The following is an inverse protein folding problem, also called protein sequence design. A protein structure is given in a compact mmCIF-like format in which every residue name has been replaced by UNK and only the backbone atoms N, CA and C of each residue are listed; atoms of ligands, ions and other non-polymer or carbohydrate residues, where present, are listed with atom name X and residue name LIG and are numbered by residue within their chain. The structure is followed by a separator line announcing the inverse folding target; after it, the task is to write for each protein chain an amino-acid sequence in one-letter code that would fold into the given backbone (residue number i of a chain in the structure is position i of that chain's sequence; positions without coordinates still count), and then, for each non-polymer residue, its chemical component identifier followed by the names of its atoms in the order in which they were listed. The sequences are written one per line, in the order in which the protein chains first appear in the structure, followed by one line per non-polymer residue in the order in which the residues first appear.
data_IF_361941339688
#
_entry.id   IF_361941339688
#
_cell.length_a   1.000
_cell.length_b   1.000
_cell.length_c   1.000
_cell.angle_alpha   90.00
_cell.angle_beta   90.00
_cell.angle_gamma   90.00
#
_symmetry.space_group_name_H-M   'P 1'
#
loop_
_entity.id
_entity.type
_entity.pdbx_description
1 polymer ?
#
# COMPACT_ATOMS: atom_id res chain seq x y z
N UNK A 1 -28.08 -33.29 1.45
CA UNK A 1 -26.85 -32.03 1.21
C UNK A 1 -27.67 -31.22 2.41
N UNK A 2 -26.76 -30.50 3.70
CA UNK A 2 -27.35 -30.05 4.23
C UNK A 2 -27.40 -28.58 4.17
N UNK A 3 -29.17 -28.44 3.54
CA UNK A 3 -29.84 -27.21 3.24
C UNK A 3 -30.22 -26.24 4.10
N UNK A 4 -29.75 -26.46 5.52
CA UNK A 4 -30.04 -25.63 7.13
C UNK A 4 -28.91 -24.83 6.87
N UNK A 5 -27.55 -25.09 6.49
CA UNK A 5 -26.59 -24.38 6.69
C UNK A 5 -26.81 -23.43 5.67
N UNK A 6 -27.22 -23.33 4.56
CA UNK A 6 -27.89 -21.96 4.04
C UNK A 6 -28.72 -20.72 4.10
N UNK A 7 -29.29 -20.91 5.28
CA UNK A 7 -29.44 -20.19 6.39
C UNK A 7 -28.44 -19.13 6.79
N UNK A 8 -27.68 -19.79 7.24
CA UNK A 8 -26.20 -19.18 7.64
C UNK A 8 -25.89 -18.09 7.17
N UNK A 9 -26.12 -16.81 7.44
CA UNK A 9 -26.00 -15.92 6.69
C UNK A 9 -26.56 -15.36 5.43
N UNK A 10 -27.95 -15.96 5.61
CA UNK A 10 -29.01 -15.11 4.69
C UNK A 10 -29.28 -13.64 4.33
N UNK A 11 -28.84 -12.90 4.76
CA UNK A 11 -27.94 -11.83 4.14
C UNK A 11 -29.34 -10.92 3.37
N UNK A 12 -31.11 -10.54 4.25
CA UNK A 12 -31.97 -10.33 3.49
C UNK A 12 -31.65 -8.65 2.98
N UNK A 13 -30.58 -7.76 3.64
CA UNK A 13 -30.16 -6.68 3.28
C UNK A 13 -28.89 -6.61 2.25
N UNK A 14 -28.15 -7.28 2.91
CA UNK A 14 -26.63 -7.05 2.28
C UNK A 14 -26.10 -7.99 1.14
N UNK A 15 -26.14 -7.80 0.10
CA UNK A 15 -25.78 -8.48 -1.31
C UNK A 15 -24.67 -9.05 -1.11
N UNK A 16 -23.47 -7.79 -0.39
CA UNK A 16 -22.38 -7.71 0.02
C UNK A 16 -21.76 -7.22 1.06
N UNK A 17 -21.00 -7.82 1.86
CA UNK A 17 -20.36 -6.80 3.04
C UNK A 17 -18.99 -6.15 2.95
N UNK A 18 -18.61 -6.67 1.79
CA UNK A 18 -16.64 -6.62 1.75
C UNK A 18 -16.68 -5.07 1.62
N UNK A 19 -17.94 -4.09 1.01
CA UNK A 19 -17.19 -2.70 0.77
C UNK A 19 -17.68 -1.74 2.43
N UNK A 20 -18.03 -2.56 3.17
CA UNK A 20 -17.87 -2.42 4.79
C UNK A 20 -16.91 -2.54 5.65
N UNK A 21 -16.52 -3.00 5.13
CA UNK A 21 -14.72 -3.86 5.77
C UNK A 21 -13.95 -2.61 5.74
N UNK A 22 -13.08 -2.43 7.00
CA UNK A 22 -11.96 -1.55 7.14
C UNK A 22 -10.54 -1.62 6.46
N UNK A 23 -10.64 -2.68 5.24
CA UNK A 23 -9.31 -2.69 4.61
C UNK A 23 -10.26 -2.68 2.92
N UNK A 24 -11.15 -2.66 3.13
CA UNK A 24 -12.12 -2.35 1.57
C UNK A 24 -11.72 -0.58 1.27
N UNK A 25 -11.03 -0.98 -0.33
CA UNK A 25 -10.65 0.09 -1.14
C UNK A 25 -11.22 0.15 -2.23
N UNK A 26 -11.99 1.88 -2.28
CA UNK A 26 -12.62 1.69 -3.81
C UNK A 26 -12.73 2.00 -4.66
N UNK A 27 -12.46 1.50 -5.73
CA UNK A 27 -11.91 2.03 -7.53
C UNK A 27 -12.19 3.39 -7.62
N UNK A 28 -12.56 4.20 -7.11
CA UNK A 28 -12.96 5.54 -7.17
C UNK A 28 -13.53 5.96 -6.18
N UNK A 29 -12.09 7.47 -5.61
CA UNK A 29 -12.40 7.47 -4.67
C UNK A 29 -13.30 9.53 -4.67
N UNK A 30 -14.46 9.45 -4.36
CA UNK A 30 -15.25 10.54 -4.64
C UNK A 30 -14.72 11.74 -3.61
N UNK A 31 -15.10 13.17 -4.16
CA UNK A 31 -14.65 13.94 -3.16
C UNK A 31 -13.11 14.39 -2.99
N UNK A 32 -12.20 13.71 -3.53
CA UNK A 32 -11.06 14.15 -3.60
C UNK A 32 -10.22 14.01 -4.71
N UNK A 33 -10.58 14.52 -5.46
CA UNK A 33 -9.82 14.70 -6.62
C UNK A 33 -8.99 15.89 -6.73
N UNK A 34 -8.56 17.30 -6.01
CA UNK A 34 -8.28 17.86 -5.29
C UNK A 34 -6.99 17.50 -5.22
N UNK A 35 -7.07 16.31 -3.62
CA UNK A 35 -6.21 15.85 -2.98
C UNK A 35 -5.10 14.80 -3.83
N UNK A 36 -5.81 14.64 -4.82
CA UNK A 36 -5.26 13.17 -5.62
C UNK A 36 -4.53 13.80 -6.59
N UNK A 37 -4.89 14.97 -7.21
CA UNK A 37 -4.02 16.03 -8.36
C UNK A 37 -3.23 16.83 -7.83
N UNK A 38 -2.83 17.02 -6.24
CA UNK A 38 -1.72 17.53 -5.77
C UNK A 38 -0.57 16.24 -5.43
N UNK A 39 -1.33 15.39 -5.14
CA UNK A 39 -0.25 14.06 -4.90
C UNK A 39 -0.02 13.63 -6.20
N UNK A 40 -0.69 13.65 -7.33
CA UNK A 40 0.07 13.53 -8.69
C UNK A 40 0.93 14.44 -9.19
N UNK A 41 0.90 15.58 -8.89
CA UNK A 41 2.25 16.59 -9.22
C UNK A 41 3.25 16.10 -8.38
N UNK A 42 3.09 16.00 -7.04
CA UNK A 42 4.60 15.49 -6.53
C UNK A 42 5.42 14.37 -6.85
N UNK A 43 4.45 13.64 -7.48
CA UNK A 43 4.92 12.05 -8.02
C UNK A 43 4.78 12.62 -9.75
N UNK A 44 4.73 13.61 -10.60
CA UNK A 44 4.87 13.48 -11.60
C UNK A 44 6.35 13.17 -12.50
N UNK A 45 7.16 13.33 -11.80
CA UNK A 45 8.63 12.74 -12.41
C UNK A 45 9.42 11.36 -11.81
N UNK A 46 8.08 10.55 -11.10
CA UNK A 46 8.39 9.09 -10.68
C UNK A 46 8.34 8.40 -11.86
N UNK A 47 8.29 8.44 -13.25
CA UNK A 47 9.47 7.67 -14.33
C UNK A 47 10.43 7.23 -14.45
N UNK A 48 10.80 8.66 -13.82
CA UNK A 48 12.47 8.34 -14.25
C UNK A 48 13.32 8.08 -12.79
N UNK A 49 13.65 7.07 -13.26
CA UNK A 49 14.88 6.08 -11.62
C UNK A 49 15.38 6.94 -11.30
N UNK A 50 15.87 8.01 -11.80
CA UNK A 50 16.72 8.54 -10.68
C UNK A 50 16.15 9.81 -9.77
N UNK A 51 14.94 9.65 -9.68
CA UNK A 51 13.90 10.70 -8.64
C UNK A 51 12.98 10.21 -7.59
N UNK A 52 13.49 10.33 -6.53
CA UNK A 52 12.75 10.23 -5.27
C UNK A 52 11.52 10.98 -4.75
N UNK A 53 10.53 10.70 -4.88
CA UNK A 53 9.10 11.62 -4.55
C UNK A 53 8.51 11.28 -2.91
N UNK A 54 8.31 12.75 -2.37
CA UNK A 54 8.02 12.15 -0.77
C UNK A 54 6.85 13.23 -0.48
N UNK A 55 5.86 12.94 -0.15
CA UNK A 55 4.78 13.89 0.55
C UNK A 55 4.19 12.56 2.21
N UNK A 56 3.83 13.88 2.46
CA UNK A 56 3.08 14.01 4.46
C UNK A 56 1.93 14.63 3.54
N UNK A 57 0.82 13.52 4.40
CA UNK A 57 0.02 13.37 4.18
C UNK A 57 -1.18 14.23 5.92
N UNK A 58 -1.68 15.02 6.08
CA UNK A 58 -2.14 15.15 7.48
C UNK A 58 -3.44 14.95 7.70
N UNK A 59 -4.09 15.15 8.85
CA UNK A 59 -5.61 15.43 8.97
C UNK A 59 -6.35 15.05 9.90
N UNK A 60 -7.61 15.08 10.51
CA UNK A 60 -8.50 14.38 11.45
C UNK A 60 -8.55 12.95 11.25
N UNK A 61 -8.78 12.05 11.98
CA UNK A 61 -9.00 10.58 12.26
C UNK A 61 -10.57 10.48 11.38
N UNK A 62 -10.23 9.79 10.74
CA UNK A 62 -11.46 9.43 9.78
C UNK A 62 -11.47 10.16 8.41
N UNK A 63 -10.55 11.02 8.20
CA UNK A 63 -10.98 11.70 7.10
C UNK A 63 -10.62 11.20 5.66
N UNK A 64 -10.24 9.85 5.78
CA UNK A 64 -9.85 9.19 4.71
C UNK A 64 -8.34 9.23 3.84
N UNK A 65 -7.38 9.82 4.73
CA UNK A 65 -6.03 9.59 4.52
C UNK A 65 -5.20 8.53 3.92
N UNK A 66 -5.98 7.25 4.70
CA UNK A 66 -5.59 6.01 4.17
C UNK A 66 -5.98 5.46 2.83
N UNK A 67 -7.13 5.30 2.61
CA UNK A 67 -7.86 5.50 1.95
C UNK A 67 -7.12 5.86 -0.05
N UNK A 68 -7.03 7.22 0.42
CA UNK A 68 -6.68 8.06 -0.45
C UNK A 68 -5.14 7.68 -0.74
N UNK A 69 -4.50 7.38 -0.20
CA UNK A 69 -3.23 6.60 -0.22
C UNK A 69 -3.12 5.41 -1.19
N UNK A 70 -4.12 4.87 -0.82
CA UNK A 70 -3.99 3.43 -1.29
C UNK A 70 -4.46 3.72 -2.79
N UNK A 71 -5.50 4.13 -2.61
CA UNK A 71 -6.22 4.35 -4.04
C UNK A 71 -5.21 5.06 -5.23
N UNK A 72 -4.01 6.10 -4.55
CA UNK A 72 -2.92 6.97 -5.02
C UNK A 72 -1.94 5.68 -5.96
N UNK A 73 -1.51 5.10 -4.91
CA UNK A 73 -0.65 4.00 -4.80
C UNK A 73 -1.16 2.74 -6.26
N UNK A 74 -2.31 2.43 -6.18
CA UNK A 74 -2.82 1.95 -7.05
C UNK A 74 -3.04 2.37 -8.39
N UNK A 75 -3.48 4.01 -8.56
CA UNK A 75 -3.48 4.37 -9.57
C UNK A 75 -1.97 4.58 -10.26
N UNK A 76 -0.81 5.38 -9.77
CA UNK A 76 0.43 5.52 -9.51
C UNK A 76 0.90 3.74 -10.29
N UNK A 77 0.65 2.69 -9.70
CA UNK A 77 1.03 1.34 -10.15
C UNK A 77 0.48 1.31 -11.87
N UNK A 78 -1.09 1.25 -11.80
CA UNK A 78 -1.90 1.16 -13.32
C UNK A 78 -1.04 2.27 -14.23
N UNK A 79 -0.99 3.07 -13.92
CA UNK A 79 -0.56 4.47 -15.01
C UNK A 79 1.11 3.61 -15.27
N UNK A 80 1.62 3.70 -14.53
CA UNK A 80 3.31 2.85 -14.99
C UNK A 80 3.54 2.05 -15.71
N UNK A 81 2.66 1.30 -15.71
CA UNK A 81 2.67 -0.74 -16.19
C UNK A 81 3.21 -0.80 -17.31
N UNK A 82 4.02 -1.21 -17.96
CA UNK A 82 5.05 -0.98 -18.44
C UNK A 82 6.21 -0.57 -18.92
N UNK A 83 5.85 0.65 -18.19
CA UNK A 83 7.30 1.83 -18.07
C UNK A 83 8.07 1.54 -17.17
N UNK A 84 7.24 0.94 -15.80
CA UNK A 84 8.71 1.33 -14.45
C UNK A 84 7.45 0.58 -13.49
N UNK A 85 8.57 -0.73 -12.94
CA UNK A 85 7.63 -1.60 -11.99
C UNK A 85 7.74 -0.88 -10.50
N UNK A 86 6.25 -0.47 -10.36
CA UNK A 86 6.04 0.01 -8.56
C UNK A 86 5.83 -1.13 -8.00
N UNK A 87 6.85 -1.13 -6.65
CA UNK A 87 6.38 -1.94 -5.68
C UNK A 87 5.37 -1.07 -4.76
N UNK A 88 4.22 -1.58 -4.53
CA UNK A 88 3.42 -0.76 -3.63
C UNK A 88 3.82 -1.57 -1.77
N UNK A 89 4.05 -1.06 -0.83
CA UNK A 89 4.31 -1.55 0.35
C UNK A 89 3.90 -0.33 1.55
N UNK A 90 2.40 -0.72 2.28
CA UNK A 90 1.98 -0.37 3.22
C UNK A 90 2.48 -0.81 4.50
N UNK A 91 2.96 0.00 5.61
CA UNK A 91 3.25 -0.28 7.16
C UNK A 91 2.64 0.84 7.72
N UNK A 92 1.98 -0.05 8.69
CA UNK A 92 1.09 0.89 9.76
C UNK A 92 2.30 1.26 11.36
N UNK A 93 2.76 1.63 10.99
CA UNK A 93 3.44 2.68 12.23
C UNK A 93 3.04 2.32 13.76
N UNK A 94 1.92 2.21 13.62
CA UNK A 94 0.97 1.54 15.16
C UNK A 94 0.90 0.84 15.76
N UNK A 95 1.15 -0.47 14.60
CA UNK A 95 2.00 -1.73 14.65
C UNK A 95 3.36 -2.16 15.01
N UNK A 96 3.77 -1.29 14.24
CA UNK A 96 5.37 -1.14 13.93
C UNK A 96 6.12 -0.19 14.36
N UNK A 97 6.09 -0.22 15.97
CA UNK A 97 6.44 1.64 16.30
C UNK A 97 8.12 2.11 15.56
N UNK A 98 8.97 1.21 15.79
CA UNK A 98 10.24 1.25 15.74
C UNK A 98 11.04 1.57 14.19
N UNK A 99 11.77 1.76 13.62
CA UNK A 99 12.23 2.37 12.76
C UNK A 99 13.16 0.93 11.69
N UNK A 100 13.88 0.57 12.78
CA UNK A 100 13.80 -1.66 12.54
C UNK A 100 12.57 -2.42 12.29
N UNK A 101 11.88 -2.22 12.79
CA UNK A 101 10.33 -3.00 12.50
C UNK A 101 9.79 -2.33 11.47
N UNK A 102 9.69 -1.12 10.88
CA UNK A 102 9.31 -0.86 9.89
C UNK A 102 9.67 -1.27 8.84
N UNK A 103 11.50 -1.00 8.85
CA UNK A 103 12.35 -2.11 7.39
C UNK A 103 11.91 -3.22 6.99
N UNK A 104 11.91 -4.00 8.43
CA UNK A 104 11.65 -5.12 8.31
C UNK A 104 10.25 -5.55 7.68
N UNK A 105 8.92 -4.94 8.15
CA UNK A 105 7.91 -5.27 7.18
C UNK A 105 7.89 -5.12 5.95
N UNK A 106 8.83 -4.02 5.80
CA UNK A 106 9.06 -3.58 4.02
C UNK A 106 10.00 -4.58 3.18
N UNK A 107 10.90 -5.60 3.83
CA UNK A 107 12.22 -6.53 3.39
C UNK A 107 10.71 -7.64 3.24
N UNK A 108 10.07 -8.15 4.21
CA UNK A 108 9.24 -9.44 4.27
C UNK A 108 7.99 -9.30 3.11
N UNK A 109 7.63 -7.90 2.89
CA UNK A 109 6.94 -7.33 1.26
C UNK A 109 7.31 -7.66 0.42
N UNK A 110 8.50 -7.23 0.52
CA UNK A 110 9.46 -7.47 -0.97
C UNK A 110 9.60 -8.66 -1.17
N UNK A 111 10.08 -9.39 -0.32
CA UNK A 111 10.84 -11.04 -0.43
C UNK A 111 10.09 -11.32 1.10
N UNK A 112 8.91 -12.52 0.61
CA UNK A 112 8.59 -13.45 1.78
C UNK A 112 9.24 -14.30 2.59
N UNK A 113 10.59 -14.87 1.81
CA UNK A 113 11.43 -15.62 2.63
C UNK A 113 13.09 -14.70 3.17
N UNK A 114 12.44 -13.56 3.10
CA UNK A 114 13.26 -13.01 3.91
C UNK A 114 13.42 -13.02 5.28
N UNK A 115 14.59 -13.30 6.20
CA UNK A 115 14.42 -13.60 7.93
C UNK A 115 13.96 -12.59 8.65
N UNK A 116 13.18 -12.79 9.73
CA UNK A 116 12.99 -12.42 10.32
C UNK A 116 13.73 -11.79 11.63
N UNK A 117 14.98 -12.09 11.59
CA UNK A 117 16.22 -12.12 12.93
C UNK A 117 17.57 -12.48 12.00
N UNK A 118 18.08 -11.52 12.77
CA UNK A 118 20.00 -11.44 12.87
C UNK A 118 20.27 -10.67 11.16
N UNK A 119 19.16 -9.37 11.61
CA UNK A 119 19.85 -8.62 10.96
C UNK A 119 19.67 -7.37 11.51
N UNK A 120 20.83 -6.35 11.43
CA UNK A 120 20.62 -4.68 11.55
C UNK A 120 20.14 -3.92 10.65
N UNK A 121 19.64 -2.46 11.10
CA UNK A 121 19.18 -1.53 10.70
C UNK A 121 19.67 -1.37 9.22
N UNK A 122 20.97 -1.39 9.04
CA UNK A 122 21.66 -1.06 7.94
C UNK A 122 21.71 -1.95 7.09
N UNK A 123 21.69 -3.47 7.55
CA UNK A 123 22.40 -4.16 6.68
C UNK A 123 20.42 -4.54 5.84
N UNK A 124 19.07 -4.21 6.75
CA UNK A 124 17.92 -3.97 5.94
C UNK A 124 17.64 -3.42 4.87
N UNK A 125 18.43 -2.04 5.06
CA UNK A 125 18.62 -1.16 4.23
C UNK A 125 18.97 -1.66 3.01
N UNK A 126 20.21 -2.32 3.60
CA UNK A 126 21.24 -2.92 1.88
C UNK A 126 20.57 -4.36 1.60
N UNK A 127 19.51 -4.71 2.39
CA UNK A 127 18.98 -6.30 1.53
C UNK A 127 17.70 -5.34 0.38
N UNK A 128 16.64 -4.69 1.06
CA UNK A 128 16.16 -3.67 0.32
C UNK A 128 16.60 -3.27 -0.91
N UNK A 129 17.86 -2.44 -0.72
CA UNK A 129 18.08 -1.93 -2.20
C UNK A 129 18.48 -2.78 -3.03
N UNK A 130 19.17 -3.88 -2.91
CA UNK A 130 19.76 -5.29 -3.72
C UNK A 130 18.60 -5.77 -4.04
N UNK A 131 17.39 -5.85 -3.53
CA UNK A 131 16.46 -6.46 -4.22
C UNK A 131 15.51 -5.82 -5.47
N UNK A 132 15.30 -3.91 -4.75
CA UNK A 132 14.88 -3.55 -6.07
C UNK A 132 15.97 -3.40 -7.25
N UNK A 133 16.81 -2.90 -7.02
CA UNK A 133 17.90 -3.08 -8.12
C UNK A 133 17.65 -4.33 -9.09
N UNK A 134 17.94 -5.27 -8.30
CA UNK A 134 17.90 -7.02 -9.13
C UNK A 134 17.06 -7.37 -10.31
N UNK A 135 15.95 -6.27 -9.67
CA UNK A 135 13.99 -6.80 -9.90
C UNK A 135 13.98 -5.69 -10.83
N UNK A 136 14.71 -4.27 -10.91
CA UNK A 136 14.44 -2.97 -11.88
C UNK A 136 13.21 -2.34 -11.10
N UNK A 137 13.23 -2.63 -9.96
CA UNK A 137 11.68 -2.16 -9.27
C UNK A 137 11.94 -1.08 -8.62
N UNK A 138 11.27 0.25 -8.54
CA UNK A 138 10.87 0.97 -7.41
C UNK A 138 10.49 1.04 -6.10
#
# INVERSE_FOLDING_TARGET
MADYLDRIGAGKILVDRSPLSYDWTPSTLVGRDDSLSELASIFSQIENPDTSCKAVITGPVGSGKTVLTQVFANDLRRHLEGRRKIVHVHVNCRNHPSGPQVLQQIAISLDERHPERGFSAGEMIQSIKRYLRTHGAH
#
